data_IF_350643712676
#
_entry.id   IF_350643712676
#
_cell.length_a   1.000
_cell.length_b   1.000
_cell.length_c   1.000
_cell.angle_alpha   90.00
_cell.angle_beta   90.00
_cell.angle_gamma   90.00
#
_symmetry.space_group_name_H-M   'P 1'
#
loop_
_entity.id
_entity.type
_entity.pdbx_description
1 polymer ?
#
# COMPACT_ATOMS: atom_id res chain seq x y z
N UNK A 1 -1.19 -5.33 -20.18
CA UNK A 1 -0.06 -5.31 -19.81
C UNK A 1 -0.78 -6.10 -18.31
N UNK A 2 -0.52 -7.22 -17.38
CA UNK A 2 -1.24 -8.07 -16.51
C UNK A 2 -0.61 -7.26 -15.60
N UNK A 3 -1.37 -7.34 -14.40
CA UNK A 3 -1.01 -6.64 -12.89
C UNK A 3 1.01 -6.91 -12.35
N UNK A 4 1.19 -7.74 -12.65
CA UNK A 4 2.75 -7.82 -12.45
C UNK A 4 3.60 -6.85 -13.03
N UNK A 5 3.24 -6.55 -14.11
CA UNK A 5 3.84 -6.34 -15.14
C UNK A 5 3.87 -4.36 -14.68
N UNK A 6 2.63 -4.39 -14.74
CA UNK A 6 2.26 -2.87 -13.78
C UNK A 6 2.95 -2.37 -12.55
N UNK A 7 2.81 -3.45 -11.85
CA UNK A 7 3.43 -3.64 -10.24
C UNK A 7 5.02 -3.42 -10.22
N UNK A 8 5.69 -4.02 -11.71
CA UNK A 8 6.79 -3.80 -11.75
C UNK A 8 7.57 -2.77 -12.30
N UNK A 9 6.59 -2.01 -13.38
CA UNK A 9 6.76 -0.94 -13.88
C UNK A 9 6.24 0.35 -12.62
N UNK A 10 5.61 0.06 -12.17
CA UNK A 10 4.95 1.77 -10.69
C UNK A 10 6.79 1.10 -9.60
N UNK A 11 7.11 0.13 -9.61
CA UNK A 11 8.11 0.09 -8.44
C UNK A 11 9.10 0.50 -9.56
N UNK A 12 9.91 0.90 -10.94
CA UNK A 12 10.66 1.46 -11.42
C UNK A 12 10.77 2.77 -11.28
N UNK A 13 9.00 2.94 -11.18
CA UNK A 13 9.08 4.49 -11.27
C UNK A 13 9.02 5.12 -9.85
N UNK A 14 9.18 4.81 -8.90
CA UNK A 14 8.80 5.24 -7.49
C UNK A 14 7.52 5.10 -7.31
N UNK A 15 6.48 4.98 -7.63
CA UNK A 15 5.21 4.79 -7.41
C UNK A 15 4.97 4.58 -5.71
N UNK A 16 4.62 5.39 -5.24
CA UNK A 16 3.66 5.34 -3.78
C UNK A 16 2.54 4.73 -3.74
N UNK A 17 1.38 5.14 -4.82
CA UNK A 17 -0.10 4.66 -4.67
C UNK A 17 -0.92 4.70 -6.45
N UNK A 18 -1.13 3.35 -7.08
CA UNK A 18 -1.93 3.17 -7.87
C UNK A 18 -3.39 3.13 -7.84
N UNK A 19 -3.96 3.90 -8.84
CA UNK A 19 -5.40 4.52 -8.49
C UNK A 19 -6.18 3.94 -9.38
N UNK A 20 -7.02 2.40 -9.53
CA UNK A 20 -7.76 2.51 -10.88
C UNK A 20 -9.02 2.60 -10.61
N UNK A 21 -9.91 2.46 -11.75
CA UNK A 21 -11.40 2.88 -11.66
C UNK A 21 -11.91 1.92 -12.85
N UNK A 22 -12.88 1.51 -13.02
CA UNK A 22 -13.59 1.05 -14.15
C UNK A 22 -13.94 2.01 -15.32
N UNK A 23 -13.99 3.51 -14.75
CA UNK A 23 -15.04 3.96 -15.67
C UNK A 23 -13.78 5.61 -16.16
N UNK A 24 -12.45 5.39 -15.56
CA UNK A 24 -11.36 6.13 -15.73
C UNK A 24 -9.91 5.66 -16.39
N UNK A 25 -9.22 6.52 -17.00
CA UNK A 25 -8.05 6.03 -16.74
C UNK A 25 -6.89 5.79 -15.73
N UNK A 26 -5.66 5.06 -15.91
CA UNK A 26 -5.25 4.78 -14.74
C UNK A 26 -4.21 5.78 -14.25
N UNK A 27 -4.14 5.92 -13.02
CA UNK A 27 -3.59 6.83 -12.35
C UNK A 27 -2.37 6.51 -11.42
N UNK A 28 -1.45 7.43 -10.92
CA UNK A 28 0.03 6.89 -10.23
C UNK A 28 -0.03 7.97 -9.51
N UNK A 29 0.59 7.83 -8.18
CA UNK A 29 0.84 9.11 -7.06
C UNK A 29 2.64 8.83 -7.73
N UNK A 30 3.26 9.32 -7.80
CA UNK A 30 4.59 9.69 -7.69
C UNK A 30 4.87 11.11 -6.86
N UNK A 31 6.00 10.89 -5.74
CA UNK A 31 6.17 12.15 -4.98
C UNK A 31 5.21 12.29 -4.30
N UNK A 32 3.82 12.01 -4.11
CA UNK A 32 2.84 12.86 -3.15
C UNK A 32 1.60 13.45 -4.38
N UNK A 33 2.27 13.51 -5.92
CA UNK A 33 1.27 13.69 -7.36
C UNK A 33 0.97 13.06 -7.77
N UNK A 34 0.17 13.25 -8.32
CA UNK A 34 -1.20 12.40 -9.05
C UNK A 34 -1.52 12.42 -10.91
N UNK A 35 -0.33 11.33 -11.44
CA UNK A 35 -0.23 11.91 -12.74
C UNK A 35 -0.84 10.55 -13.52
N UNK A 36 -0.99 11.12 -15.08
CA UNK A 36 -1.61 9.36 -15.64
C UNK A 36 -0.53 8.98 -15.40
N UNK A 37 -1.37 7.27 -15.58
CA UNK A 37 -0.11 6.08 -15.79
C UNK A 37 -0.07 5.67 -17.13
N UNK A 38 1.05 5.02 -17.92
CA UNK A 38 1.43 5.25 -18.78
C UNK A 38 0.58 3.71 -19.14
N UNK A 39 -0.04 2.82 -18.92
CA UNK A 39 -1.09 1.93 -19.61
C UNK A 39 -2.38 2.22 -19.15
N UNK A 40 -3.17 1.57 -20.01
CA UNK A 40 -4.56 1.20 -19.98
C UNK A 40 -5.12 0.58 -18.74
N UNK A 41 -6.39 0.98 -17.60
CA UNK A 41 -6.74 0.23 -16.86
C UNK A 41 -6.78 -1.02 -16.76
N UNK A 42 -6.62 -1.75 -16.10
CA UNK A 42 -7.31 -2.88 -16.06
C UNK A 42 -8.90 -3.47 -15.53
N UNK A 43 -9.27 -4.28 -15.85
CA UNK A 43 -10.61 -5.12 -15.36
C UNK A 43 -10.38 -4.68 -13.78
N UNK A 44 -10.53 -3.83 -13.00
CA UNK A 44 -10.70 -3.51 -11.47
C UNK A 44 -11.64 -4.80 -11.23
N UNK A 45 -12.60 -4.75 -11.52
CA UNK A 45 -13.76 -5.94 -11.12
C UNK A 45 -13.46 -7.95 -11.22
N UNK A 46 -12.79 -7.79 -12.13
CA UNK A 46 -11.67 -8.77 -12.56
C UNK A 46 -10.62 -9.06 -11.23
N UNK A 47 -9.89 -8.28 -11.51
CA UNK A 47 -8.85 -8.33 -10.39
C UNK A 47 -9.55 -8.21 -8.90
N UNK A 48 -10.55 -7.84 -8.42
CA UNK A 48 -11.66 -7.88 -7.15
C UNK A 48 -12.11 -9.46 -6.63
N UNK A 49 -12.51 -10.25 -8.29
CA UNK A 49 -12.73 -11.51 -8.08
C UNK A 49 -11.42 -12.27 -8.01
N UNK A 50 -10.68 -12.04 -8.29
CA UNK A 50 -9.37 -12.88 -8.10
C UNK A 50 -8.74 -13.08 -7.05
N UNK A 51 -8.95 -11.58 -6.63
CA UNK A 51 -8.17 -11.18 -4.93
C UNK A 51 -8.92 -11.41 -3.80
N UNK A 52 -10.44 -11.37 -3.83
CA UNK A 52 -10.90 -11.10 -2.68
C UNK A 52 -11.70 -12.48 -2.30
N UNK A 53 -11.92 -13.33 -1.18
CA UNK A 53 -12.64 -14.25 -1.17
C UNK A 53 -14.01 -14.17 -0.90
N UNK A 54 -14.74 -15.00 -0.80
CA UNK A 54 -16.56 -14.77 -0.71
C UNK A 54 -16.63 -13.50 0.28
N UNK A 55 -16.22 -13.70 1.46
CA UNK A 55 -16.96 -12.78 2.67
C UNK A 55 -16.40 -11.59 2.20
N UNK A 56 -14.97 -11.43 2.15
CA UNK A 56 -14.38 -9.86 1.46
C UNK A 56 -15.36 -9.39 0.62
N UNK A 57 -16.11 -9.92 -0.87
CA UNK A 57 -16.68 -9.48 -1.89
C UNK A 57 -18.26 -8.96 -0.76
N UNK A 58 -18.91 -10.15 -0.22
CA UNK A 58 -19.92 -9.99 0.75
C UNK A 58 -19.90 -8.31 1.65
N UNK A 59 -18.71 -8.38 2.23
CA UNK A 59 -18.53 -6.81 2.99
C UNK A 59 -17.94 -5.74 1.79
N UNK A 60 -17.93 -6.10 0.66
CA UNK A 60 -17.59 -4.93 -0.45
C UNK A 60 -19.06 -4.76 -0.75
N UNK A 61 -19.75 -5.27 -1.26
CA UNK A 61 -21.27 -5.35 -1.70
C UNK A 61 -22.07 -4.82 -0.68
N UNK A 62 -22.25 -5.46 0.67
CA UNK A 62 -22.75 -5.01 1.37
C UNK A 62 -22.17 -3.76 2.17
N UNK A 63 -21.38 -3.20 2.60
CA UNK A 63 -20.35 -1.53 2.85
C UNK A 63 -20.35 -1.05 2.18
N UNK A 64 -20.16 -0.98 0.27
CA UNK A 64 -19.26 -0.68 -0.24
C UNK A 64 -18.33 -0.08 -0.18
N UNK A 65 -17.20 -0.66 0.76
CA UNK A 65 -15.72 -0.69 0.93
C UNK A 65 -15.25 -1.79 1.54
N UNK A 66 -13.95 -1.81 1.36
CA UNK A 66 -13.14 -2.46 2.02
C UNK A 66 -11.63 -2.80 2.05
N UNK A 67 -10.97 -2.89 2.89
CA UNK A 67 -9.49 -2.67 2.84
C UNK A 67 -9.04 -4.11 3.45
N UNK A 68 -7.90 -4.39 2.26
CA UNK A 68 -7.03 -5.99 2.40
C UNK A 68 -5.81 -5.85 1.98
N UNK A 69 -5.02 -6.78 1.84
CA UNK A 69 -3.83 -6.72 1.76
C UNK A 69 -3.46 -8.14 0.60
N UNK A 70 -2.60 -8.08 -0.53
CA UNK A 70 -2.75 -9.37 -1.88
C UNK A 70 -1.13 -8.81 -2.04
N UNK A 71 -0.54 -10.31 -1.92
CA UNK A 71 1.13 -10.46 -2.63
C UNK A 71 0.77 -10.96 -4.02
N UNK A 72 1.44 -10.55 -4.69
CA UNK A 72 1.92 -10.38 -5.98
C UNK A 72 3.29 -11.48 -6.24
N UNK A 73 3.47 -12.25 -7.16
CA UNK A 73 4.44 -12.78 -7.52
C UNK A 73 5.89 -12.10 -6.98
N UNK A 74 6.83 -12.81 -6.94
CA UNK A 74 8.19 -12.07 -6.42
C UNK A 74 8.25 -11.45 -5.18
N UNK A 75 6.86 -11.47 -3.93
CA UNK A 75 7.32 -11.11 -2.92
C UNK A 75 6.45 -9.62 -2.77
N UNK A 76 6.20 -9.69 -3.88
CA UNK A 76 5.45 -8.05 -3.95
C UNK A 76 4.44 -7.54 -3.28
N UNK A 77 4.56 -7.46 -2.18
CA UNK A 77 3.18 -6.87 -1.26
C UNK A 77 1.86 -5.39 -1.61
N UNK A 78 1.07 -5.47 -1.60
CA UNK A 78 0.04 -4.41 -1.65
C UNK A 78 -0.87 -4.41 -0.92
N UNK A 79 -1.15 -2.77 -0.09
CA UNK A 79 -2.27 -3.00 0.44
C UNK A 79 -3.78 -2.18 -0.59
N UNK A 80 -4.13 -2.85 -0.58
CA UNK A 80 -5.69 -2.68 -1.48
C UNK A 80 -6.80 -2.27 -0.71
N UNK A 81 -7.55 -0.94 -1.27
CA UNK A 81 -9.13 -0.54 -0.81
C UNK A 81 -9.74 -0.50 -1.91
N UNK A 82 -10.80 -0.92 -2.12
CA UNK A 82 -11.38 -1.52 -2.62
C UNK A 82 -13.00 -0.54 -2.17
N UNK A 83 -13.71 0.71 -3.10
CA UNK A 83 -14.86 1.49 -2.53
C UNK A 83 -15.98 1.65 -3.86
N UNK A 84 -17.09 1.32 -3.88
CA UNK A 84 -18.36 1.70 -4.44
C UNK A 84 -18.17 2.97 -4.98
N UNK A 85 -18.55 3.65 -5.96
CA UNK A 85 -18.54 4.94 -6.44
C UNK A 85 -20.20 5.30 -7.22
N UNK A 86 -19.75 6.35 -7.81
CA UNK A 86 -21.25 6.62 -9.15
C UNK A 86 -20.76 5.80 -9.88
N UNK A 87 -19.50 5.38 -10.96
CA UNK A 87 -19.27 5.38 -12.17
C UNK A 87 -18.83 3.76 -11.71
N UNK A 88 -18.59 3.01 -10.63
CA UNK A 88 -18.71 1.28 -10.79
C UNK A 88 -17.87 1.63 -9.46
N UNK A 89 -16.29 0.69 -9.41
CA UNK A 89 -15.65 0.25 -8.35
C UNK A 89 -14.49 1.06 -8.49
N UNK A 90 -13.36 1.48 -7.51
CA UNK A 90 -12.48 1.79 -7.48
C UNK A 90 -11.29 1.15 -6.59
N UNK A 91 -10.53 1.15 -6.62
CA UNK A 91 -9.07 0.69 -6.07
C UNK A 91 -8.27 1.28 -6.42
N UNK A 92 -8.10 1.52 -5.02
CA UNK A 92 -6.35 2.15 -4.34
C UNK A 92 -5.62 0.86 -4.39
N UNK A 93 -4.26 1.20 -4.30
CA UNK A 93 -3.21 0.26 -4.16
C UNK A 93 -2.14 0.92 -3.66
N UNK A 94 -2.01 0.74 -2.46
CA UNK A 94 -0.40 0.87 -1.94
C UNK A 94 0.49 -0.07 -1.83
N UNK A 95 1.92 0.18 -2.74
CA UNK A 95 2.97 -0.39 -3.08
C UNK A 95 3.82 -0.46 -1.29
N UNK A 96 3.79 -1.30 -0.82
CA UNK A 96 4.54 -1.53 0.22
C UNK A 96 5.86 -2.46 -0.03
N UNK A 97 6.77 -1.64 0.24
CA UNK A 97 8.35 -1.46 0.33
C UNK A 97 8.65 -3.28 0.27
N UNK A 98 9.46 -4.24 -0.13
CA UNK A 98 9.60 -5.27 -0.03
C UNK A 98 10.94 -5.30 1.59
N UNK A 99 11.45 -4.20 1.39
CA UNK A 99 12.11 -4.40 3.04
C UNK A 99 12.14 -3.54 3.80
N UNK A 100 12.34 -3.17 4.94
CA UNK A 100 11.49 -2.36 5.96
C UNK A 100 13.15 -1.88 6.40
N UNK A 101 13.44 -0.46 5.57
CA UNK A 101 15.00 0.21 5.89
C UNK A 101 15.00 0.28 7.66
N UNK A 102 15.99 -0.23 8.09
CA UNK A 102 16.76 0.36 9.00
C UNK A 102 16.41 1.59 9.65
N UNK A 103 16.31 1.95 11.18
CA UNK A 103 16.30 3.02 11.58
C UNK A 103 17.78 3.79 11.11
N UNK A 104 18.93 3.33 10.97
CA UNK A 104 20.01 3.91 10.64
C UNK A 104 19.77 4.77 8.74
N UNK A 105 19.18 4.22 8.37
CA UNK A 105 18.86 4.42 6.87
C UNK A 105 17.62 5.53 6.70
N UNK A 106 16.60 5.70 7.92
CA UNK A 106 15.70 6.42 8.13
C UNK A 106 16.13 7.85 8.78
N UNK A 107 17.51 8.01 8.69
CA UNK A 107 18.13 8.94 9.74
C UNK A 107 17.84 9.11 10.92
N UNK A 108 17.03 8.42 11.53
CA UNK A 108 16.83 8.38 12.78
C UNK A 108 17.67 8.86 14.03
N UNK A 109 17.96 9.40 14.86
CA UNK A 109 18.56 10.17 15.49
C UNK A 109 19.02 8.86 16.78
N UNK A 110 20.44 8.78 17.05
CA UNK A 110 21.20 7.25 17.94
C UNK A 110 20.88 7.50 19.14
N UNK A 111 19.78 8.17 19.59
CA UNK A 111 19.24 7.67 20.63
C UNK A 111 17.50 6.69 20.63
N UNK A 112 17.06 6.67 19.34
CA UNK A 112 15.95 5.77 19.14
C UNK A 112 16.39 4.30 19.45
N UNK A 113 18.02 3.49 18.83
CA UNK A 113 17.97 2.33 19.34
C UNK A 113 18.67 2.14 20.82
N UNK A 114 18.66 3.37 21.62
CA UNK A 114 18.85 3.19 22.97
C UNK A 114 17.45 3.20 23.65
N UNK A 115 16.35 4.04 23.26
CA UNK A 115 15.18 3.70 23.74
C UNK A 115 14.53 2.35 23.26
N UNK A 116 14.88 1.88 22.18
CA UNK A 116 14.39 0.77 22.16
C UNK A 116 15.02 -0.55 22.56
N UNK A 117 15.90 -0.14 23.27
CA UNK A 117 16.47 -1.83 24.40
C UNK A 117 15.82 -1.85 25.68
N UNK A 118 15.25 -0.22 26.16
CA UNK A 118 14.11 -0.59 27.09
C UNK A 118 13.17 -1.71 27.52
N UNK A 119 13.29 -2.54 28.86
CA UNK A 119 12.90 -3.89 28.73
C UNK A 119 10.95 -3.12 28.87
N UNK A 120 10.96 -2.26 29.34
CA UNK A 120 9.47 -1.46 29.66
C UNK A 120 8.96 -0.46 29.51
N UNK A 121 8.41 0.42 28.96
CA UNK A 121 7.81 1.80 28.34
C UNK A 121 6.86 1.84 27.29
N UNK A 122 6.18 3.21 26.99
CA UNK A 122 5.41 3.53 25.99
C UNK A 122 6.08 4.41 24.56
N UNK A 123 6.34 4.16 23.90
CA UNK A 123 6.90 4.94 22.99
C UNK A 123 5.97 5.57 21.77
N UNK A 124 5.05 6.39 22.01
CA UNK A 124 4.74 6.93 20.69
C UNK A 124 5.63 7.87 19.93
N UNK A 125 5.19 6.99 18.76
CA UNK A 125 5.57 7.79 17.31
C UNK A 125 4.33 8.43 16.74
N UNK A 126 4.42 9.82 16.63
CA UNK A 126 3.48 10.67 15.76
C UNK A 126 4.02 11.47 14.51
N UNK A 127 3.10 12.44 14.24
CA UNK A 127 3.52 12.27 12.64
C UNK A 127 2.38 12.41 11.42
N UNK A 128 1.88 13.12 11.07
CA UNK A 128 1.03 13.34 10.03
C UNK A 128 1.16 11.93 8.72
N UNK A 129 -0.34 11.34 8.30
CA UNK A 129 -0.14 10.58 7.28
C UNK A 129 0.60 10.54 6.51
N UNK A 130 0.73 9.21 5.97
CA UNK A 130 2.53 9.44 4.90
C UNK A 130 3.61 9.84 5.48
N UNK A 131 3.87 10.34 7.00
CA UNK A 131 5.26 10.78 7.47
C UNK A 131 6.39 10.08 7.20
N UNK A 132 6.06 8.33 7.34
CA UNK A 132 7.07 6.78 7.82
C UNK A 132 6.77 6.76 8.62
N UNK A 133 5.72 7.13 9.60
CA UNK A 133 5.49 6.28 10.90
C UNK A 133 5.37 4.96 10.98
N UNK A 134 4.81 3.87 10.30
CA UNK A 134 4.87 2.52 10.10
C UNK A 134 6.09 2.02 9.75
N UNK A 135 7.05 3.07 8.97
CA UNK A 135 7.97 2.31 8.32
C UNK A 135 9.07 2.25 9.76
N UNK A 136 9.14 3.68 10.66
CA UNK A 136 9.73 3.67 11.66
C UNK A 136 9.70 2.58 12.82
N UNK A 137 8.02 2.84 13.11
CA UNK A 137 8.29 1.26 13.95
C UNK A 137 7.94 -0.15 13.16
N UNK A 138 8.15 -0.37 12.33
CA UNK A 138 8.22 -1.89 11.60
C UNK A 138 9.45 -2.03 11.54
N UNK A 139 10.44 -1.71 12.06
CA UNK A 139 12.15 -2.00 12.36
C UNK A 139 12.38 -2.97 13.10
N UNK A 140 13.26 -4.04 12.88
CA UNK A 140 13.44 -5.60 13.44
C UNK A 140 13.15 -5.52 15.18
N UNK A 141 13.93 -4.12 15.52
CA UNK A 141 13.69 -3.81 16.95
C UNK A 141 12.36 -3.91 18.21
N UNK A 142 11.13 -3.89 17.28
CA UNK A 142 10.10 -4.35 17.89
C UNK A 142 9.12 -5.60 18.29
N UNK A 143 9.49 -6.42 17.51
CA UNK A 143 9.33 -8.12 17.77
C UNK A 143 9.59 -9.08 18.28
N UNK A 144 11.13 -8.42 19.25
CA UNK A 144 11.85 -9.20 19.88
C UNK A 144 11.61 -9.10 21.51
#
# INVERSE_FOLDING_TARGET
MNMEEIVALSVKHNVSDLHLCSAWPARWRIRGRMEAAPFDAPDVEELLREWLDDDQRAILLENGQLDFAVSLAENQRLRGSAFAQRQGISLALRLLPSHCPQLEQLGAPPVLPELLKSENGLILVTGATGSGKSTTAGGDGWLS
#
